data_IF_406080774910
#
_entry.id   IF_406080774910
#
_cell.length_a   1.000
_cell.length_b   1.000
_cell.length_c   1.000
_cell.angle_alpha   90.00
_cell.angle_beta   90.00
_cell.angle_gamma   90.00
#
_symmetry.space_group_name_H-M   'P 1'
#
loop_
_entity.id
_entity.type
_entity.pdbx_description
1 polymer ?
#
# COMPACT_ATOMS: atom_id res chain seq x y z
N UNK A 1 -13.31 -8.29 5.53
CA UNK A 1 -12.59 -7.36 6.62
C UNK A 1 -13.47 -6.87 7.80
N UNK A 2 -12.95 -7.34 8.83
CA UNK A 2 -13.70 -6.51 10.23
C UNK A 2 -13.14 -5.21 10.06
N UNK A 3 -14.23 -4.53 10.78
CA UNK A 3 -14.21 -3.10 10.98
C UNK A 3 -13.81 -2.58 12.64
N UNK A 4 -12.71 -2.25 12.62
CA UNK A 4 -12.77 -2.02 14.36
C UNK A 4 -13.24 -0.29 14.36
N UNK A 5 -14.01 0.59 15.15
CA UNK A 5 -14.69 1.41 15.66
C UNK A 5 -13.69 1.84 16.95
N UNK A 6 -13.24 3.16 16.92
CA UNK A 6 -12.30 3.59 17.82
C UNK A 6 -13.17 4.06 19.16
N UNK A 7 -13.15 3.97 20.24
CA UNK A 7 -13.40 4.92 21.40
C UNK A 7 -13.26 6.22 21.19
N UNK A 8 -14.33 6.91 21.63
CA UNK A 8 -14.33 8.84 21.54
C UNK A 8 -13.31 9.43 22.37
N UNK A 9 -12.16 8.83 22.25
CA UNK A 9 -11.21 9.45 23.51
C UNK A 9 -10.75 11.10 23.24
N UNK A 10 -11.00 11.14 21.70
CA UNK A 10 -10.17 12.55 21.38
C UNK A 10 -11.18 13.18 19.68
N UNK A 11 -11.20 14.33 19.80
CA UNK A 11 -11.79 15.13 19.00
C UNK A 11 -11.63 14.37 17.73
N UNK A 12 -10.77 14.23 16.95
CA UNK A 12 -9.98 13.32 16.09
C UNK A 12 -10.75 11.86 15.84
N UNK A 13 -10.37 11.27 17.11
CA UNK A 13 -10.74 9.86 17.05
C UNK A 13 -12.11 9.74 17.07
N UNK A 14 -13.25 10.96 17.25
CA UNK A 14 -15.06 10.53 17.41
C UNK A 14 -15.34 9.53 16.07
N UNK A 15 -15.27 9.56 15.03
CA UNK A 15 -15.61 9.09 13.90
C UNK A 15 -14.85 8.63 13.37
N UNK A 16 -13.44 7.60 13.67
CA UNK A 16 -12.30 7.05 13.19
C UNK A 16 -12.39 5.58 13.08
N UNK A 17 -12.01 4.84 12.02
CA UNK A 17 -12.56 3.18 12.14
C UNK A 17 -11.09 2.69 11.70
N UNK A 18 -10.72 2.11 12.06
CA UNK A 18 -9.31 1.00 10.90
C UNK A 18 -10.11 0.02 10.46
N UNK A 19 -9.67 -0.72 9.83
CA UNK A 19 -9.33 -2.12 9.90
C UNK A 19 -8.67 -3.09 10.30
N UNK A 20 -9.35 -4.03 11.00
CA UNK A 20 -8.91 -5.27 12.09
C UNK A 20 -7.50 -6.12 11.02
N UNK A 21 -7.61 -6.52 9.94
CA UNK A 21 -6.57 -6.90 9.59
C UNK A 21 -6.53 -8.71 9.26
N UNK A 22 -7.48 -9.04 9.71
CA UNK A 22 -8.03 -10.51 10.28
C UNK A 22 -7.18 -11.59 9.21
N UNK A 23 -7.21 -11.28 8.14
CA UNK A 23 -6.96 -11.68 6.96
C UNK A 23 -5.09 -11.83 6.66
N UNK A 24 -4.83 -10.52 7.62
CA UNK A 24 -2.98 -10.61 7.08
C UNK A 24 -2.31 -11.50 7.90
N UNK A 25 -1.64 -12.60 7.49
CA UNK A 25 -1.01 -13.71 8.06
C UNK A 25 0.42 -13.47 8.78
N UNK A 26 0.85 -12.75 8.09
CA UNK A 26 2.74 -11.98 8.00
C UNK A 26 2.99 -10.57 8.22
N UNK A 27 3.68 -9.81 9.21
CA UNK A 27 3.31 -8.63 8.67
C UNK A 27 4.87 -8.16 8.37
N UNK A 28 5.98 -9.03 8.08
CA UNK A 28 7.04 -8.54 7.69
C UNK A 28 7.10 -8.85 5.95
N UNK A 29 7.23 -8.38 4.77
CA UNK A 29 7.53 -8.71 3.34
C UNK A 29 8.56 -9.56 3.18
N UNK A 30 8.47 -10.16 2.09
CA UNK A 30 9.37 -11.10 1.13
C UNK A 30 10.72 -10.27 0.69
N UNK A 31 12.29 -10.18 0.95
CA UNK A 31 13.04 -8.73 0.80
C UNK A 31 13.34 -9.14 -0.57
N UNK A 32 13.38 -10.32 -1.91
CA UNK A 32 13.61 -10.72 -3.00
C UNK A 32 12.39 -9.88 -4.24
N UNK A 33 11.41 -9.43 -3.13
CA UNK A 33 10.49 -9.03 -3.89
C UNK A 33 10.05 -7.61 -3.82
N UNK A 34 11.13 -7.06 -2.94
CA UNK A 34 10.78 -5.90 -3.09
C UNK A 34 11.65 -4.37 -3.87
N UNK A 35 10.98 -3.12 -4.12
CA UNK A 35 11.72 -2.80 -4.98
C UNK A 35 11.66 -1.28 -4.32
N UNK A 36 12.62 -0.21 -4.72
CA UNK A 36 12.39 1.06 -4.31
C UNK A 36 10.75 1.79 -4.70
N UNK A 37 10.79 2.41 -4.73
CA UNK A 37 9.17 3.79 -5.47
C UNK A 37 9.96 5.00 -4.98
N UNK A 38 10.16 5.66 -5.68
CA UNK A 38 10.19 6.80 -5.95
C UNK A 38 9.11 7.68 -6.01
N UNK A 39 8.61 8.50 -5.35
CA UNK A 39 7.57 9.52 -5.10
C UNK A 39 7.92 10.83 -6.05
N UNK A 40 6.98 11.26 -7.11
CA UNK A 40 6.88 11.93 -7.88
C UNK A 40 6.03 13.51 -7.21
N UNK A 41 5.83 13.52 -6.00
CA UNK A 41 4.78 14.71 -5.45
C UNK A 41 4.16 14.93 -6.40
N UNK A 42 3.13 14.36 -7.60
CA UNK A 42 2.04 14.94 -8.98
C UNK A 42 2.99 16.14 -9.75
N UNK A 43 4.26 15.67 -9.99
CA UNK A 43 5.18 16.57 -10.29
C UNK A 43 5.92 15.07 -12.19
N UNK A 44 5.98 16.29 -13.52
CA UNK A 44 6.11 15.46 -14.23
C UNK A 44 7.61 15.55 -14.55
N UNK A 45 8.26 15.14 -15.61
CA UNK A 45 9.37 15.24 -15.56
C UNK A 45 10.25 16.32 -16.11
N UNK A 46 9.21 17.19 -16.55
CA UNK A 46 9.75 18.70 -16.51
C UNK A 46 9.69 19.39 -15.35
N UNK A 47 9.33 18.66 -13.99
CA UNK A 47 9.15 19.41 -12.59
C UNK A 47 7.65 20.08 -12.79
N UNK A 48 7.28 19.85 -13.84
CA UNK A 48 5.68 20.62 -13.14
C UNK A 48 4.86 19.97 -12.63
N UNK A 49 3.77 20.61 -11.46
CA UNK A 49 2.69 20.03 -11.04
C UNK A 49 1.75 19.76 -11.95
N UNK A 50 1.61 18.32 -12.81
CA UNK A 50 0.39 17.96 -13.17
C UNK A 50 -0.85 17.44 -12.46
N UNK A 51 -0.67 16.89 -11.48
CA UNK A 51 -1.39 16.35 -10.76
C UNK A 51 -1.73 16.68 -9.33
N UNK A 52 -2.66 18.01 -9.07
CA UNK A 52 -2.29 18.41 -7.76
C UNK A 52 -2.89 17.39 -6.22
N UNK A 53 -2.31 18.09 -5.06
CA UNK A 53 -2.80 17.95 -3.66
C UNK A 53 -2.39 16.30 -3.83
N UNK A 54 -1.22 16.41 -3.78
CA UNK A 54 -0.67 14.70 -4.21
C UNK A 54 1.44 15.33 -3.52
N UNK A 55 1.81 14.66 -2.18
CA UNK A 55 2.78 14.96 -1.86
C UNK A 55 2.53 14.35 -0.12
N UNK A 56 3.88 14.60 0.10
CA UNK A 56 3.97 14.49 2.02
C UNK A 56 3.85 12.91 2.75
N UNK A 57 3.45 12.03 1.72
CA UNK A 57 2.76 10.73 2.33
C UNK A 57 4.34 9.92 3.34
N UNK A 58 3.83 8.94 3.90
CA UNK A 58 5.07 7.97 4.21
C UNK A 58 5.41 7.32 3.33
N UNK A 59 7.04 7.04 3.76
CA UNK A 59 7.80 6.30 2.73
C UNK A 59 7.04 4.88 2.43
N UNK A 60 7.26 4.53 0.92
CA UNK A 60 6.56 3.34 0.53
C UNK A 60 7.71 2.03 -0.13
N UNK A 61 7.76 0.95 -0.08
CA UNK A 61 8.40 -0.11 -0.92
C UNK A 61 7.55 -0.45 -2.13
N UNK A 62 7.59 -0.92 -3.17
CA UNK A 62 6.99 -1.24 -4.02
C UNK A 62 7.57 -3.09 -4.17
N UNK A 63 5.66 -3.65 -3.90
CA UNK A 63 5.97 -5.02 -3.97
C UNK A 63 5.94 -5.92 -5.67
N UNK A 64 6.88 -6.68 -6.26
CA UNK A 64 6.83 -7.23 -7.17
C UNK A 64 4.99 -7.92 -7.11
N UNK A 65 4.73 -7.90 -8.02
CA UNK A 65 3.17 -8.35 -8.07
C UNK A 65 3.41 -9.08 -9.55
N UNK A 66 2.96 -10.48 -9.82
CA UNK A 66 2.80 -11.37 -10.80
C UNK A 66 1.48 -11.09 -11.48
N UNK A 67 1.40 -9.93 -12.28
CA UNK A 67 0.10 -10.13 -13.21
C UNK A 67 -0.23 -10.25 -14.14
N UNK A 68 0.84 -11.12 -14.61
CA UNK A 68 0.39 -11.87 -16.52
C UNK A 68 0.65 -13.40 -15.60
N UNK A 69 0.85 -13.97 -14.64
CA UNK A 69 1.09 -15.55 -14.78
C UNK A 69 0.98 -16.34 -15.86
N UNK A 70 0.96 -16.21 -16.85
CA UNK A 70 0.92 -16.60 -18.55
C UNK A 70 2.25 -18.46 -18.19
N UNK A 71 3.53 -17.77 -17.21
CA UNK A 71 4.79 -18.86 -17.67
C UNK A 71 4.60 -20.09 -17.01
N UNK A 72 3.10 -20.14 -15.84
CA UNK A 72 3.67 -21.26 -14.96
C UNK A 72 1.81 -21.87 -15.28
N UNK A 73 1.25 -22.30 -16.13
CA UNK A 73 0.49 -22.83 -16.11
C UNK A 73 -0.17 -24.22 -15.60
N UNK A 74 0.90 -25.54 -15.87
CA UNK A 74 0.60 -26.14 -15.37
C UNK A 74 1.40 -26.71 -14.25
N UNK A 75 2.12 -25.72 -13.54
CA UNK A 75 3.16 -26.11 -12.06
C UNK A 75 2.14 -25.69 -10.82
N UNK A 76 1.70 -26.23 -9.92
CA UNK A 76 1.49 -25.76 -8.46
C UNK A 76 2.45 -25.29 -7.91
N UNK A 77 1.89 -23.93 -7.20
CA UNK A 77 2.53 -23.02 -6.68
C UNK A 77 3.10 -23.54 -5.23
N UNK A 78 4.05 -24.02 -5.15
CA UNK A 78 4.76 -24.48 -4.13
C UNK A 78 5.26 -23.37 -2.89
#
# INVERSE_FOLDING_TARGET
MAVRVYNRTSAGRRNSSVNLYSEVTKSKPEKSLLKPKSKNGGRNHHGKITVQSRGGGHKQRYRLVDFRRNTKLDMAAT
#
